data_IF_497590053124
#
_entry.id   IF_497590053124
#
_cell.length_a   1.000
_cell.length_b   1.000
_cell.length_c   1.000
_cell.angle_alpha   90.00
_cell.angle_beta   90.00
_cell.angle_gamma   90.00
#
_symmetry.space_group_name_H-M   'P 1'
#
loop_
_entity.id
_entity.type
_entity.pdbx_description
1 polymer ?
#
# COMPACT_ATOMS: atom_id res chain seq x y z
N UNK A 1 -7.18 -12.08 12.98
CA UNK A 1 -6.42 -11.68 12.00
C UNK A 1 -6.32 -12.56 10.54
N UNK A 2 -6.57 -11.87 9.28
CA UNK A 2 -6.99 -12.01 8.57
C UNK A 2 -5.49 -12.89 8.02
N UNK A 3 -5.61 -13.76 7.58
CA UNK A 3 -4.23 -14.23 6.83
C UNK A 3 -3.69 -13.75 5.64
N UNK A 4 -2.79 -13.37 5.43
CA UNK A 4 -2.46 -12.37 4.04
C UNK A 4 -1.69 -13.41 2.87
N UNK A 5 -2.43 -13.22 2.11
CA UNK A 5 -1.93 -14.42 1.39
C UNK A 5 -0.79 -13.33 0.43
N UNK A 6 0.21 -13.90 0.05
CA UNK A 6 1.36 -13.47 -0.50
C UNK A 6 1.28 -14.30 -1.84
N UNK A 7 1.40 -13.11 -3.34
CA UNK A 7 1.38 -14.23 -4.07
C UNK A 7 2.64 -13.14 -4.88
N UNK A 8 2.68 -13.45 -6.41
CA UNK A 8 4.03 -12.43 -6.70
C UNK A 8 3.07 -11.87 -8.10
N UNK A 9 3.46 -11.19 -8.35
CA UNK A 9 3.08 -10.07 -9.38
C UNK A 9 3.46 -10.64 -10.61
N UNK A 10 2.83 -11.03 -11.94
CA UNK A 10 2.78 -12.20 -13.07
C UNK A 10 4.09 -10.99 -13.97
N UNK A 11 3.99 -9.63 -13.42
CA UNK A 11 4.45 -8.98 -14.48
C UNK A 11 6.32 -7.84 -14.10
N UNK A 12 6.26 -8.18 -13.08
CA UNK A 12 7.73 -7.78 -12.26
C UNK A 12 8.13 -8.56 -11.46
N UNK A 13 7.13 -9.75 -11.09
CA UNK A 13 7.78 -10.61 -10.22
C UNK A 13 7.43 -10.55 -8.54
N UNK A 14 7.88 -8.99 -8.11
CA UNK A 14 7.25 -8.66 -6.72
C UNK A 14 6.42 -9.10 -6.11
N UNK A 15 6.50 -9.54 -4.41
CA UNK A 15 5.59 -10.28 -3.82
C UNK A 15 4.48 -9.03 -3.42
N UNK A 16 2.95 -9.19 -3.50
CA UNK A 16 2.09 -8.87 -3.15
C UNK A 16 1.32 -9.63 -2.72
N UNK A 17 0.18 -8.27 -2.06
CA UNK A 17 -1.02 -9.29 -1.33
C UNK A 17 -2.19 -8.41 -1.75
N UNK A 18 -3.34 -9.70 -1.54
CA UNK A 18 -4.98 -9.08 -2.68
C UNK A 18 -5.28 -8.41 -1.52
N UNK A 19 -6.04 -7.17 -0.87
CA UNK A 19 -6.78 -7.06 -0.32
C UNK A 19 -7.94 -6.39 -0.85
N UNK A 20 -9.51 -6.53 -0.01
CA UNK A 20 -10.41 -6.44 -0.37
C UNK A 20 -10.65 -5.22 0.04
N UNK A 21 -10.96 -4.01 -0.95
CA UNK A 21 -11.58 -2.80 -0.21
C UNK A 21 -12.96 -2.63 0.46
N UNK A 22 -13.07 -1.40 0.76
CA UNK A 22 -14.41 -1.16 1.22
C UNK A 22 -15.09 -1.20 0.12
N UNK A 23 -15.05 -0.46 -0.78
CA UNK A 23 -15.32 -0.38 -2.27
C UNK A 23 -15.93 -1.29 -2.34
N UNK A 24 -15.42 -2.69 -2.36
CA UNK A 24 -15.86 -4.18 -2.87
C UNK A 24 -14.75 -4.70 -4.05
N UNK A 25 -13.62 -4.13 -4.51
CA UNK A 25 -12.77 -3.98 -5.28
C UNK A 25 -11.94 -4.53 -4.73
N UNK A 26 -10.79 -5.55 -5.64
CA UNK A 26 -9.21 -6.22 -4.70
C UNK A 26 -8.60 -5.42 -5.37
N UNK A 27 -7.53 -4.96 -4.20
CA UNK A 27 -6.12 -4.06 -4.48
C UNK A 27 -5.36 -5.07 -4.16
N UNK A 28 -4.35 -4.99 -5.90
CA UNK A 28 -2.95 -5.91 -5.31
C UNK A 28 -2.07 -5.02 -5.04
N UNK A 29 -1.36 -5.39 -3.53
CA UNK A 29 -0.19 -4.18 -2.45
C UNK A 29 0.48 -4.98 -2.36
N UNK A 30 2.13 -4.21 -2.45
CA UNK A 30 3.25 -4.94 -1.80
C UNK A 30 3.20 -5.28 -0.40
N UNK A 31 4.09 -6.30 -0.75
CA UNK A 31 4.47 -6.84 0.57
C UNK A 31 6.12 -6.18 0.86
N UNK A 32 6.88 -6.33 2.15
CA UNK A 32 6.15 -6.27 3.29
C UNK A 32 5.19 -4.69 3.65
N UNK A 33 4.78 -4.55 4.06
CA UNK A 33 4.17 -3.89 5.09
C UNK A 33 4.61 -2.34 5.30
N UNK A 34 4.16 -0.97 5.42
CA UNK A 34 5.03 0.03 5.87
C UNK A 34 4.23 0.83 6.53
N UNK A 35 5.20 0.98 7.83
CA UNK A 35 4.89 2.22 9.27
C UNK A 35 4.43 3.38 8.41
N UNK A 36 3.04 3.74 8.60
CA UNK A 36 3.00 5.00 8.71
C UNK A 36 2.58 6.09 9.72
N UNK A 37 2.15 7.17 9.71
CA UNK A 37 1.60 7.90 10.29
C UNK A 37 0.19 8.65 9.73
N UNK A 38 -0.58 8.61 10.16
CA UNK A 38 -1.99 8.86 9.62
C UNK A 38 -1.90 10.89 9.78
N UNK A 39 -1.60 11.28 8.27
CA UNK A 39 -1.50 12.67 8.20
C UNK A 39 -2.33 13.28 6.94
N UNK A 40 -3.03 14.11 7.24
CA UNK A 40 -4.49 14.45 6.20
C UNK A 40 -3.64 15.30 4.88
N UNK A 41 -2.79 15.94 5.15
CA UNK A 41 -1.78 16.48 4.44
C UNK A 41 -0.38 16.00 3.90
N UNK A 42 -0.63 14.64 4.20
CA UNK A 42 0.41 13.41 4.26
C UNK A 42 0.36 13.43 1.86
N UNK A 43 1.10 13.29 1.58
CA UNK A 43 1.40 13.35 0.17
C UNK A 43 1.12 11.69 -0.34
N UNK A 44 1.38 10.26 0.73
CA UNK A 44 1.32 8.84 0.01
C UNK A 44 0.12 8.85 0.84
N UNK A 45 -0.19 7.38 0.20
CA UNK A 45 -1.63 6.65 0.59
C UNK A 45 -1.24 5.16 0.61
N UNK A 46 -1.66 4.51 2.10
CA UNK A 46 -1.54 3.38 2.14
C UNK A 46 -3.03 2.42 1.92
N UNK A 47 -3.30 1.22 1.60
CA UNK A 47 -4.63 0.51 1.66
C UNK A 47 -3.93 -0.43 3.37
N UNK A 48 -5.04 -0.68 4.26
CA UNK A 48 -4.86 -1.02 5.12
C UNK A 48 -5.44 -2.47 5.24
N UNK A 49 -5.12 -3.28 6.41
CA UNK A 49 -6.01 -5.02 6.09
C UNK A 49 -7.24 -4.74 5.92
N UNK A 50 -7.76 -3.61 6.90
CA UNK A 50 -9.48 -3.60 6.53
C UNK A 50 -9.81 -3.03 5.26
N UNK A 51 -8.77 -3.06 4.15
CA UNK A 51 -9.50 -2.41 3.45
C UNK A 51 -9.77 -1.18 2.94
N UNK A 52 -9.37 -0.36 4.28
CA UNK A 52 -9.38 1.14 3.96
C UNK A 52 -8.52 2.03 3.10
N UNK A 53 -8.46 2.99 2.40
CA UNK A 53 -7.19 3.64 1.45
C UNK A 53 -7.10 5.17 2.44
N UNK A 54 -5.98 5.49 3.19
CA UNK A 54 -5.95 6.30 3.67
C UNK A 54 -4.73 6.83 3.30
N UNK A 55 -5.25 8.02 3.82
CA UNK A 55 -3.51 9.39 3.26
C UNK A 55 -3.00 9.55 4.68
N UNK A 56 -1.49 9.30 3.79
CA UNK A 56 -0.51 8.98 5.34
C UNK A 56 0.91 9.50 4.94
N UNK A 57 1.56 9.56 5.82
CA UNK A 57 3.13 9.56 5.38
C UNK A 57 3.80 8.85 6.26
N UNK A 58 4.29 8.34 4.79
CA UNK A 58 5.49 7.12 4.58
C UNK A 58 6.88 7.04 5.22
N UNK A 59 7.33 6.59 6.36
CA UNK A 59 8.37 6.67 7.07
C UNK A 59 9.58 5.52 6.38
N UNK A 60 10.39 6.45 5.66
CA UNK A 60 11.41 5.43 4.92
C UNK A 60 12.84 5.59 5.94
N UNK A 61 12.89 4.71 7.04
CA UNK A 61 14.13 4.35 7.99
C UNK A 61 15.75 5.19 7.70
N UNK A 62 16.11 5.10 8.31
CA UNK A 62 15.99 6.46 9.80
C UNK A 62 16.11 7.76 9.71
N UNK A 63 14.95 8.32 10.44
CA UNK A 63 15.07 9.81 10.36
C UNK A 63 16.26 10.57 10.78
N UNK A 64 16.87 11.31 9.93
CA UNK A 64 17.88 12.04 10.33
C UNK A 64 18.50 12.86 11.65
N UNK A 65 17.41 13.29 12.29
CA UNK A 65 17.25 13.73 13.49
C UNK A 65 17.23 12.86 14.62
N UNK A 66 17.03 11.60 15.00
CA UNK A 66 17.00 10.77 15.92
C UNK A 66 15.30 10.90 16.26
N UNK A 67 14.83 11.51 16.08
CA UNK A 67 13.51 11.53 16.23
C UNK A 67 12.87 10.36 15.70
N UNK A 68 12.29 9.95 16.75
CA UNK A 68 11.60 8.20 16.20
C UNK A 68 10.07 8.85 15.89
N UNK A 69 9.60 8.66 14.35
CA UNK A 69 7.97 9.02 14.22
C UNK A 69 6.81 8.87 14.77
N UNK A 70 6.16 9.54 14.83
CA UNK A 70 5.06 8.66 15.57
C UNK A 70 4.06 7.19 14.50
N UNK A 71 4.45 6.10 14.58
CA UNK A 71 3.92 5.46 14.00
C UNK A 71 2.37 4.60 14.59
N UNK A 72 0.92 5.77 14.03
CA UNK A 72 -0.19 5.18 13.53
C UNK A 72 -0.70 3.76 13.67
N UNK A 73 0.27 3.16 12.43
CA UNK A 73 -0.19 1.64 11.77
C UNK A 73 1.07 1.52 10.83
N UNK A 74 0.08 -0.17 10.47
CA UNK A 74 1.00 -0.50 9.20
C UNK A 74 -0.13 -0.72 8.09
N UNK A 75 0.26 -0.32 6.76
CA UNK A 75 -0.38 -0.26 5.58
C UNK A 75 0.40 -0.85 4.87
N UNK A 76 -0.37 -1.59 3.69
CA UNK A 76 0.06 -1.62 2.37
C UNK A 76 0.14 -0.67 1.01
N UNK A 77 1.53 -0.23 0.52
CA UNK A 77 1.40 0.55 -0.82
C UNK A 77 0.69 -0.23 -2.10
N UNK A 78 -0.24 0.56 -2.62
CA UNK A 78 -0.73 -0.22 -3.84
C UNK A 78 0.45 -0.78 -4.94
N UNK A 79 0.33 -1.63 -5.35
CA UNK A 79 1.37 -2.57 -6.36
C UNK A 79 1.37 -1.55 -7.51
N UNK A 80 0.18 -1.05 -7.71
CA UNK A 80 -0.05 -0.22 -9.03
C UNK A 80 0.57 1.46 -8.86
N UNK A 81 1.33 1.77 -7.92
CA UNK A 81 1.97 2.84 -7.69
C UNK A 81 3.82 2.22 -7.79
N UNK A 82 4.18 1.46 -7.33
CA UNK A 82 5.53 0.59 -7.61
C UNK A 82 5.55 -0.25 -8.84
N UNK A 83 4.61 -0.80 -9.36
CA UNK A 83 5.09 -1.37 -10.22
C UNK A 83 5.68 -0.88 -11.87
N UNK A 84 6.24 -1.17 -12.60
CA UNK A 84 6.64 -0.23 -13.69
C UNK A 84 5.66 -0.71 -15.13
N UNK A 85 5.40 -2.18 -14.76
CA UNK A 85 4.17 -2.52 -15.92
C UNK A 85 2.85 -2.19 -15.50
N UNK A 86 2.29 -1.24 -14.15
CA UNK A 86 1.26 -1.49 -14.03
C UNK A 86 0.03 -0.43 -14.71
N UNK A 87 1.09 0.48 -15.81
CA UNK A 87 -0.23 0.76 -16.66
C UNK A 87 -1.08 -0.44 -17.90
N UNK A 88 -0.30 -1.61 -17.80
CA UNK A 88 -0.80 -2.58 -18.58
C UNK A 88 -1.50 -3.49 -17.83
N UNK A 89 -2.43 -3.36 -16.22
CA UNK A 89 -2.97 -3.86 -15.98
C UNK A 89 -4.34 -3.03 -15.28
N UNK A 90 -3.55 -1.96 -15.02
CA UNK A 90 -4.84 -0.65 -14.92
C UNK A 90 -5.63 -0.35 -15.89
N UNK A 91 -7.00 -0.86 -15.40
CA UNK A 91 -8.31 -1.06 -16.38
C UNK A 91 -8.73 0.83 -16.52
N UNK A 92 -8.70 1.10 -17.56
CA UNK A 92 -9.25 2.49 -18.20
C UNK A 92 -10.81 2.34 -17.57
N UNK A 93 -10.91 3.20 -16.86
CA UNK A 93 -11.84 3.82 -16.43
C UNK A 93 -12.57 4.08 -17.02
N UNK A 94 -12.86 3.59 -18.31
CA UNK A 94 -14.62 4.14 -18.93
C UNK A 94 -15.55 3.75 -18.50
N UNK A 95 -16.07 4.67 -17.40
CA UNK A 95 -17.20 4.94 -16.93
C UNK A 95 -17.42 5.87 -18.17
#
# INVERSE_FOLDING_TARGET
MAEIKITKCKSCGASITWIKTKNGRVMPCDVPAVDYQENYKGTDTVVTDDGRVLRVMIFKNPSPSGLQPIIDGKGYISHFATCPYANKYRRRDND
#
